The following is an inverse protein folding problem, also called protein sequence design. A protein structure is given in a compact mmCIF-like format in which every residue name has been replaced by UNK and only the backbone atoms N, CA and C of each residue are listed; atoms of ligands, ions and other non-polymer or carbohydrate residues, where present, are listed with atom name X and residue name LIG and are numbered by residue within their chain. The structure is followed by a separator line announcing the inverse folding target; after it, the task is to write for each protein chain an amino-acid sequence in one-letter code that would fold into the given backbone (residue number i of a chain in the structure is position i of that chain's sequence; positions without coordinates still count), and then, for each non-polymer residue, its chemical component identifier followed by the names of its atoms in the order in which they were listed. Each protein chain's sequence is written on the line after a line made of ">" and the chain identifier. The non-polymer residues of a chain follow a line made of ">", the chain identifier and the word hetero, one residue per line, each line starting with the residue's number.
data_IF_956537138904
#
_entry.id   IF_956537138904
#
_cell.length_a   1.000
_cell.length_b   1.000
_cell.length_c   1.000
_cell.angle_alpha   90.00
_cell.angle_beta   90.00
_cell.angle_gamma   90.00
#
_symmetry.space_group_name_H-M   'P 1'
#
loop_
_entity.id
_entity.type
_entity.pdbx_description
1 polymer ?
#
# COMPACT_ATOMS: atom_id res chain seq x y z
N UNK A 1 -11.10 14.78 2.18
CA UNK A 1 -12.28 15.63 2.44
C UNK A 1 -12.18 16.50 1.49
N UNK A 2 -11.19 17.52 1.02
CA UNK A 2 -11.10 18.35 -0.01
C UNK A 2 -11.87 17.87 -1.16
N UNK A 3 -11.10 16.76 -1.79
CA UNK A 3 -11.25 15.80 -3.25
C UNK A 3 -12.95 15.68 -3.03
N UNK A 4 -13.34 15.52 -2.22
CA UNK A 4 -15.53 14.86 -1.63
C UNK A 4 -15.73 16.26 -2.06
N UNK A 5 -15.45 17.08 -1.40
CA UNK A 5 -15.99 18.51 -1.49
C UNK A 5 -16.08 19.04 -2.74
N UNK A 6 -14.99 19.20 -3.52
CA UNK A 6 -14.83 19.32 -4.99
C UNK A 6 -15.69 18.56 -6.07
N UNK A 7 -15.53 17.45 -6.16
CA UNK A 7 -16.55 16.51 -6.41
C UNK A 7 -17.68 16.78 -6.07
N UNK A 8 -18.35 16.88 -5.17
CA UNK A 8 -20.06 17.39 -4.72
C UNK A 8 -20.32 18.56 -5.39
N UNK A 9 -19.43 19.78 -5.06
CA UNK A 9 -19.60 21.24 -5.97
C UNK A 9 -19.67 21.01 -7.42
N UNK A 10 -18.54 19.96 -7.79
CA UNK A 10 -18.65 19.97 -9.48
C UNK A 10 -20.20 19.34 -9.83
N UNK A 11 -20.79 18.51 -9.10
CA UNK A 11 -21.51 17.66 -9.55
C UNK A 11 -22.85 18.67 -8.89
N UNK A 12 -23.26 19.68 -8.13
CA UNK A 12 -24.48 20.55 -7.82
C UNK A 12 -24.26 21.48 -9.04
N UNK A 13 -23.34 21.81 -9.66
CA UNK A 13 -23.08 22.71 -10.44
C UNK A 13 -23.36 22.24 -12.12
N UNK A 14 -23.24 20.92 -12.11
CA UNK A 14 -23.76 20.06 -13.11
C UNK A 14 -25.51 19.89 -12.93
N UNK A 15 -25.76 19.29 -11.98
CA UNK A 15 -27.21 19.03 -11.51
C UNK A 15 -28.46 20.27 -11.58
N UNK A 16 -28.17 21.23 -10.77
CA UNK A 16 -28.37 22.63 -10.65
C UNK A 16 -28.40 23.91 -11.42
N UNK A 17 -27.37 23.93 -11.81
CA UNK A 17 -26.50 25.28 -12.91
C UNK A 17 -27.08 25.19 -14.29
N UNK A 18 -26.32 24.06 -14.94
CA UNK A 18 -26.27 24.40 -16.17
C UNK A 18 -28.32 23.28 -16.97
N UNK A 19 -28.33 22.35 -16.04
CA UNK A 19 -29.64 21.73 -15.73
C UNK A 19 -31.23 22.68 -16.43
N UNK A 20 -31.02 23.68 -15.81
CA UNK A 20 -32.33 24.59 -15.74
C UNK A 20 -32.64 25.29 -17.26
N UNK A 21 -31.76 25.87 -17.88
CA UNK A 21 -31.46 27.00 -19.02
C UNK A 21 -30.43 26.17 -20.37
N UNK A 22 -29.83 25.34 -20.03
CA UNK A 22 -28.32 25.70 -21.07
C UNK A 22 -28.75 23.98 -22.13
N UNK A 23 -28.68 24.18 -23.45
CA UNK A 23 -29.09 23.15 -24.22
C UNK A 23 -27.31 22.33 -24.02
N UNK A 24 -27.73 21.80 -25.91
CA UNK A 24 -26.95 20.73 -25.74
C UNK A 24 -24.97 20.81 -25.63
N UNK A 25 -24.71 22.27 -25.68
CA UNK A 25 -23.00 22.67 -25.27
C UNK A 25 -23.28 22.68 -23.74
N UNK A 26 -23.87 23.16 -23.40
CA UNK A 26 -23.40 22.98 -21.56
C UNK A 26 -23.60 21.29 -21.20
N UNK A 27 -24.29 20.66 -21.66
CA UNK A 27 -24.05 18.94 -21.00
C UNK A 27 -22.81 18.45 -22.15
N UNK A 28 -22.08 18.73 -23.07
CA UNK A 28 -21.22 18.49 -23.63
C UNK A 28 -20.06 19.10 -22.77
N UNK A 29 -19.90 20.27 -22.51
CA UNK A 29 -19.05 20.79 -21.22
C UNK A 29 -19.13 20.48 -20.41
N UNK A 30 -19.90 20.51 -19.32
CA UNK A 30 -20.25 19.00 -18.11
C UNK A 30 -19.77 17.70 -18.34
N UNK A 31 -19.74 17.16 -19.67
CA UNK A 31 -19.10 16.17 -19.66
C UNK A 31 -17.20 15.88 -19.99
N UNK A 32 -17.06 16.78 -20.75
CA UNK A 32 -15.62 17.60 -20.52
C UNK A 32 -14.82 17.89 -19.37
N UNK A 33 -15.73 18.60 -18.52
CA UNK A 33 -15.29 18.75 -17.25
C UNK A 33 -14.91 17.49 -16.10
N UNK A 34 -16.09 16.87 -16.41
CA UNK A 34 -15.99 15.66 -15.79
C UNK A 34 -14.71 14.75 -16.36
N UNK A 35 -14.43 14.61 -17.12
CA UNK A 35 -13.38 13.28 -18.30
C UNK A 35 -11.98 14.38 -17.48
N UNK A 36 -12.33 15.54 -17.61
CA UNK A 36 -10.84 16.00 -17.13
C UNK A 36 -10.37 15.96 -15.88
N UNK A 37 -10.91 16.30 -15.07
CA UNK A 37 -11.19 15.85 -13.44
C UNK A 37 -10.80 14.59 -13.13
N UNK A 38 -11.09 13.00 -13.76
CA UNK A 38 -11.30 12.34 -13.65
C UNK A 38 -9.85 11.78 -13.87
N UNK A 39 -9.07 12.58 -15.39
CA UNK A 39 -8.00 11.83 -16.04
C UNK A 39 -6.71 12.51 -15.22
N UNK A 40 -7.36 13.89 -14.35
CA UNK A 40 -5.80 14.29 -13.23
C UNK A 40 -6.16 13.65 -12.20
N UNK A 41 -7.19 13.73 -11.73
CA UNK A 41 -7.12 12.27 -10.61
C UNK A 41 -5.93 10.99 -11.24
N UNK A 42 -6.96 10.28 -12.34
CA UNK A 42 -5.46 9.04 -12.25
C UNK A 42 -4.97 9.40 -12.69
N UNK A 43 -4.13 10.75 -13.17
CA UNK A 43 -2.36 10.48 -13.62
C UNK A 43 -2.22 11.03 -12.02
N UNK A 44 -2.44 11.42 -10.95
CA UNK A 44 -1.75 11.79 -10.06
C UNK A 44 -1.65 10.57 -9.18
N UNK A 45 -3.12 9.98 -9.54
CA UNK A 45 -2.89 8.49 -8.59
C UNK A 45 -1.68 7.28 -9.34
N UNK A 46 -1.73 7.47 -10.47
CA UNK A 46 -0.80 6.82 -11.42
C UNK A 46 0.66 7.29 -11.10
N UNK A 47 0.95 8.54 -11.13
CA UNK A 47 2.57 9.06 -10.76
C UNK A 47 2.88 8.65 -9.08
N UNK A 48 1.80 9.18 -8.37
CA UNK A 48 2.13 8.83 -6.89
C UNK A 48 2.44 7.33 -6.91
N UNK A 49 1.68 5.85 -7.27
CA UNK A 49 2.13 4.79 -7.69
C UNK A 49 3.78 4.55 -8.20
N UNK A 50 3.81 5.23 -9.19
CA UNK A 50 5.21 5.18 -9.92
C UNK A 50 6.51 6.02 -8.83
N UNK A 51 5.81 6.95 -8.49
CA UNK A 51 6.79 7.32 -7.23
C UNK A 51 7.48 6.86 -6.25
N UNK A 52 6.53 5.72 -5.79
CA UNK A 52 6.28 5.11 -4.05
C UNK A 52 5.96 5.55 -3.76
N UNK A 53 4.66 6.46 -3.74
CA UNK A 53 4.21 7.44 -2.34
C UNK A 53 3.49 6.20 -1.97
N UNK A 54 3.81 5.75 -0.61
CA UNK A 54 2.71 4.74 0.44
C UNK A 54 2.42 5.36 1.50
N UNK A 55 1.08 5.43 1.60
CA UNK A 55 0.99 5.85 2.96
C UNK A 55 1.69 5.55 4.20
N UNK A 56 1.58 6.78 5.34
CA UNK A 56 2.38 6.29 6.61
C UNK A 56 2.01 4.91 7.53
N UNK A 57 1.06 4.58 7.46
CA UNK A 57 0.73 3.13 7.70
C UNK A 57 1.01 2.44 6.82
N UNK A 58 1.36 2.35 5.70
CA UNK A 58 1.71 1.27 5.09
C UNK A 58 3.19 1.36 5.23
N UNK A 59 4.10 1.94 4.92
CA UNK A 59 5.73 2.13 5.44
C UNK A 59 5.80 1.72 7.31
N UNK A 60 5.08 2.25 7.89
CA UNK A 60 4.80 1.47 9.45
C UNK A 60 4.78 0.22 9.73
N UNK A 61 3.89 -0.17 8.61
CA UNK A 61 3.10 -1.58 9.13
C UNK A 61 4.46 -2.71 8.13
N UNK A 62 5.02 -2.10 6.98
CA UNK A 62 6.35 -2.99 6.57
C UNK A 62 7.41 -3.15 7.07
N UNK A 63 7.39 -1.69 7.69
CA UNK A 63 8.61 -1.64 8.73
C UNK A 63 8.57 -2.72 10.35
N UNK A 64 7.58 -2.52 10.73
CA UNK A 64 7.24 -3.75 11.56
C UNK A 64 7.30 -5.14 10.99
N UNK A 65 6.47 -5.42 10.06
CA UNK A 65 6.70 -6.55 9.17
C UNK A 65 8.22 -7.26 9.20
N UNK A 66 8.99 -6.30 8.27
CA UNK A 66 10.33 -6.48 8.23
C UNK A 66 10.96 -6.87 10.06
N UNK A 67 11.08 -6.21 10.73
CA UNK A 67 11.41 -6.35 11.78
C UNK A 67 11.25 -7.52 12.56
N UNK A 68 9.87 -7.88 12.68
CA UNK A 68 9.20 -9.06 12.90
C UNK A 68 10.15 -10.00 12.36
N UNK A 69 10.24 -10.31 11.11
CA UNK A 69 10.88 -11.80 9.94
C UNK A 69 12.29 -11.91 10.48
N UNK A 70 13.04 -10.56 11.39
CA UNK A 70 14.67 -10.29 11.46
C UNK A 70 14.12 -10.78 12.95
N UNK A 71 13.16 -11.08 13.75
CA UNK A 71 13.52 -10.91 15.42
C UNK A 71 12.82 -12.54 15.59
N UNK A 72 11.79 -13.19 14.43
CA UNK A 72 11.13 -14.37 14.73
C UNK A 72 11.62 -15.58 14.88
N UNK A 73 13.32 -15.49 14.73
CA UNK A 73 14.16 -16.34 15.11
C UNK A 73 15.11 -15.98 15.46
N UNK A 74 15.04 -16.94 16.82
CA UNK A 74 16.53 -16.52 17.75
C UNK A 74 17.66 -17.21 16.89
N UNK A 75 19.19 -16.56 17.12
CA UNK A 75 20.07 -16.74 16.07
C UNK A 75 20.18 -18.28 16.69
N UNK A 76 20.18 -19.14 16.07
CA UNK A 76 20.41 -20.35 16.38
C UNK A 76 21.81 -20.21 16.81
N UNK A 77 22.04 -20.74 18.01
CA UNK A 77 23.40 -21.51 17.78
C UNK A 77 24.18 -22.55 17.49
N UNK A 78 25.21 -22.53 16.98
CA UNK A 78 25.56 -23.03 15.79
C UNK A 78 26.22 -24.34 16.25
N UNK A 79 25.66 -25.53 16.11
CA UNK A 79 25.66 -26.86 16.86
C UNK A 79 26.73 -27.35 17.14
N UNK A 80 27.61 -26.91 16.16
CA UNK A 80 29.04 -27.16 15.67
C UNK A 80 29.75 -26.22 16.25
N UNK A 81 29.54 -24.74 16.90
CA UNK A 81 30.70 -24.21 17.23
C UNK A 81 31.46 -24.91 18.34
N UNK A 82 33.18 -24.48 18.09
CA UNK A 82 34.19 -24.86 18.85
C UNK A 82 33.89 -25.08 20.36
N UNK A 83 34.02 -25.99 21.32
CA UNK A 83 33.42 -26.34 22.46
C UNK A 83 32.62 -26.65 22.64
N UNK A 84 31.23 -26.82 22.20
CA UNK A 84 30.36 -27.92 21.99
C UNK A 84 30.67 -29.17 22.04
N UNK A 85 30.27 -29.88 22.78
CA UNK A 85 29.48 -31.50 22.57
C UNK A 85 28.49 -31.60 21.47
N UNK A 86 28.63 -31.99 20.05
CA UNK A 86 27.49 -32.48 19.49
C UNK A 86 26.42 -33.20 20.28
N UNK A 87 24.92 -33.07 20.15
CA UNK A 87 24.14 -33.55 20.37
C UNK A 87 24.31 -35.34 20.22
N UNK A 88 24.63 -36.08 20.81
CA UNK A 88 24.71 -37.32 20.45
C UNK A 88 23.28 -37.68 19.61
N UNK A 89 23.30 -38.58 18.50
CA UNK A 89 21.88 -38.76 17.55
C UNK A 89 21.74 -39.71 18.80
N UNK A 90 20.05 -39.32 18.82
CA UNK A 90 19.74 -40.59 19.92
C UNK A 90 20.01 -41.93 18.68
N UNK A 91 19.74 -42.50 20.13
CA UNK A 91 20.62 -44.58 20.02
C UNK A 91 22.16 -44.83 19.51
N UNK A 92 22.63 -43.73 19.40
CA UNK A 92 24.38 -43.88 19.85
C UNK A 92 24.59 -44.57 21.04
N UNK A 93 24.99 -45.96 21.14
CA UNK A 93 24.84 -46.63 21.96
C UNK A 93 27.11 -46.13 22.27
N UNK A 94 27.39 -46.18 23.65
CA UNK A 94 28.45 -45.87 23.96
C UNK A 94 29.27 -46.75 23.72
N UNK A 95 30.77 -46.97 23.08
CA UNK A 95 31.36 -48.12 23.04
C UNK A 95 31.66 -48.25 24.53
N UNK A 96 31.98 -49.95 24.97
CA UNK A 96 32.46 -50.06 26.03
C UNK A 96 34.01 -50.29 25.44
N UNK A 97 34.76 -50.04 26.63
CA UNK A 97 35.94 -49.25 27.17
C UNK A 97 36.93 -51.01 26.91
#
# INVERSE_FOLDING_TARGET
>A
MAVVAMLLGLLRVLTGGLAADNGTLASVAAVAAVALVAGAVAGALAGARLLGARAPAAVRSGVLRRRAFRTAFLPQRDPDARGRRRPRAPGAALAAA
#
